data_IF_551140244746
#
_entry.id   IF_551140244746
#
_cell.length_a   1.000
_cell.length_b   1.000
_cell.length_c   1.000
_cell.angle_alpha   90.00
_cell.angle_beta   90.00
_cell.angle_gamma   90.00
#
_symmetry.space_group_name_H-M   'P 1'
#
loop_
_entity.id
_entity.type
_entity.pdbx_description
1 polymer ?
#
# COMPACT_ATOMS: atom_id res chain seq x y z
N UNK A 1 6.54 -14.09 5.99
CA UNK A 1 8.10 -14.74 5.88
C UNK A 1 8.92 -15.11 7.11
N UNK A 2 8.66 -14.21 8.72
CA UNK A 2 9.17 -14.82 10.05
C UNK A 2 8.26 -15.39 10.65
N UNK A 3 6.76 -14.81 9.91
CA UNK A 3 5.75 -15.39 10.21
C UNK A 3 4.53 -15.08 9.58
N UNK A 4 3.97 -16.41 9.16
CA UNK A 4 3.28 -16.29 7.93
C UNK A 4 1.76 -15.77 8.25
N UNK A 5 1.20 -15.64 9.51
CA UNK A 5 0.28 -15.24 9.35
C UNK A 5 -0.10 -14.17 9.93
N UNK A 6 1.19 -13.60 10.06
CA UNK A 6 0.81 -12.13 10.04
C UNK A 6 0.29 -11.32 8.96
N UNK A 7 0.70 -11.91 8.04
CA UNK A 7 -0.37 -11.22 6.89
C UNK A 7 -1.55 -11.05 7.07
N UNK A 8 -2.05 -11.98 7.56
CA UNK A 8 -3.91 -12.09 8.35
C UNK A 8 -4.05 -10.98 9.02
N UNK A 9 -3.29 -10.49 9.53
CA UNK A 9 -3.61 -9.55 10.69
C UNK A 9 -3.81 -7.98 10.08
N UNK A 10 -3.48 -7.56 9.12
CA UNK A 10 -3.25 -6.53 8.20
C UNK A 10 -3.93 -6.46 6.87
N UNK A 11 -4.29 -7.78 6.49
CA UNK A 11 -4.66 -7.77 5.26
C UNK A 11 -5.77 -7.21 4.70
N UNK A 12 -6.87 -7.06 5.92
CA UNK A 12 -8.20 -6.17 5.77
C UNK A 12 -8.11 -4.51 5.66
N UNK A 13 -7.00 -3.91 6.42
CA UNK A 13 -6.81 -2.59 6.22
C UNK A 13 -5.67 -1.79 5.49
N UNK A 14 -4.92 -2.76 5.10
CA UNK A 14 -3.37 -2.54 4.53
C UNK A 14 -3.53 -2.79 3.05
N UNK A 15 -2.93 -1.87 2.15
CA UNK A 15 -3.11 -2.62 0.38
C UNK A 15 -1.85 -2.08 0.28
N UNK A 16 -1.39 -2.73 -0.95
CA UNK A 16 0.31 -2.76 -1.49
C UNK A 16 0.37 -0.77 -1.56
N UNK A 17 -0.88 0.00 -2.71
CA UNK A 17 -0.87 1.44 -2.79
C UNK A 17 -0.26 1.81 -1.48
N UNK A 18 -0.67 1.71 -0.39
CA UNK A 18 -0.31 2.30 1.29
C UNK A 18 1.21 2.37 1.17
N UNK A 19 1.93 1.52 0.56
CA UNK A 19 3.50 1.64 0.75
C UNK A 19 4.07 2.68 0.05
N UNK A 20 4.69 3.74 0.92
CA UNK A 20 5.53 4.38 0.13
C UNK A 20 6.60 4.50 -1.09
N UNK A 21 7.29 3.48 -0.48
CA UNK A 21 8.23 2.78 -1.73
C UNK A 21 7.35 1.78 -2.83
N UNK A 22 7.76 2.18 -4.01
CA UNK A 22 6.67 0.70 -5.07
C UNK A 22 7.48 -0.15 -4.63
N UNK A 23 8.39 -0.44 -4.42
CA UNK A 23 9.16 -2.23 -4.37
C UNK A 23 8.61 -2.70 -3.34
N UNK A 24 8.43 -2.28 -2.03
CA UNK A 24 7.43 -2.62 -0.57
C UNK A 24 6.14 -2.93 -1.27
N UNK A 25 5.32 -2.01 -2.17
CA UNK A 25 4.14 -2.21 -2.23
C UNK A 25 4.20 -3.59 -3.54
N UNK A 26 4.73 -3.53 -4.33
CA UNK A 26 4.98 -5.10 -5.28
C UNK A 26 5.50 -6.45 -4.06
N UNK A 27 6.12 -6.40 -3.56
CA UNK A 27 6.43 -7.51 -2.38
C UNK A 27 5.52 -7.42 -1.07
N UNK A 28 4.53 -6.94 -1.00
CA UNK A 28 3.05 -6.88 -0.17
C UNK A 28 2.24 -7.13 -1.33
N UNK A 29 2.25 -7.04 -2.26
CA UNK A 29 0.91 -7.67 -3.41
C UNK A 29 1.08 -8.81 -3.75
N UNK A 30 2.48 -9.30 -3.59
CA UNK A 30 2.68 -10.99 -4.06
C UNK A 30 2.41 -11.65 -2.65
N UNK A 31 2.84 -11.25 -1.47
CA UNK A 31 2.49 -11.57 -0.33
C UNK A 31 1.10 -11.92 -0.07
N UNK A 32 -0.18 -10.64 -0.79
CA UNK A 32 -1.11 -11.11 -0.90
C UNK A 32 -1.84 -11.97 -2.02
N UNK A 33 -1.05 -11.91 -3.10
CA UNK A 33 -1.75 -13.11 -3.96
C UNK A 33 -1.05 -14.65 -3.63
N UNK A 34 -0.32 -14.83 -2.83
CA UNK A 34 -0.14 -16.06 -2.00
C UNK A 34 -0.64 -16.14 -0.96
N UNK A 35 -1.23 -15.38 -0.17
CA UNK A 35 -2.11 -15.73 0.98
C UNK A 35 -3.51 -15.82 0.24
N UNK A 36 -4.25 -15.21 -0.77
CA UNK A 36 -5.42 -15.03 -1.40
C UNK A 36 -5.67 -16.82 -1.91
N UNK A 37 -3.92 -16.75 -2.30
CA UNK A 37 -4.18 -18.74 -3.03
C UNK A 37 -3.99 -19.54 -2.24
N UNK A 38 -3.89 -19.13 -0.92
CA UNK A 38 -3.77 -20.03 0.42
C UNK A 38 -2.52 -21.01 0.20
N UNK A 39 -0.90 -20.67 -0.39
CA UNK A 39 -0.48 -20.75 -0.78
C UNK A 39 0.90 -20.63 0.63
N UNK A 40 1.90 -21.37 0.94
CA UNK A 40 2.89 -20.89 1.82
C UNK A 40 3.28 -19.37 1.65
N UNK A 41 3.49 -18.80 2.80
CA UNK A 41 4.18 -17.54 2.76
C UNK A 41 5.78 -17.32 3.41
N UNK A 42 6.67 -17.86 2.75
CA UNK A 42 8.13 -18.02 3.05
C UNK A 42 8.98 -16.83 1.98
N UNK A 43 10.24 -17.48 2.09
CA UNK A 43 11.22 -16.75 1.39
C UNK A 43 11.49 -17.31 -0.11
N UNK A 44 10.55 -18.45 -0.61
CA UNK A 44 11.33 -19.35 -1.57
C UNK A 44 10.14 -19.09 -2.56
N UNK A 45 8.43 -19.10 -1.91
CA UNK A 45 7.12 -18.79 -2.56
C UNK A 45 7.34 -17.49 -3.40
N UNK A 46 7.74 -16.29 -1.83
CA UNK A 46 7.52 -14.98 -2.53
C UNK A 46 9.02 -14.80 -3.41
N UNK A 47 9.99 -15.46 -3.50
CA UNK A 47 10.67 -15.25 -4.42
C UNK A 47 10.22 -15.80 -6.02
N UNK A 48 9.52 -16.60 -6.36
CA UNK A 48 8.60 -17.33 -7.33
C UNK A 48 7.78 -16.63 -7.30
N UNK A 49 6.83 -15.95 -6.74
CA UNK A 49 5.63 -14.86 -6.80
C UNK A 49 6.62 -13.55 -7.77
N UNK A 50 7.47 -13.36 -6.85
CA UNK A 50 8.08 -11.87 -7.56
C UNK A 50 8.61 -12.23 -9.03
N UNK A 51 9.42 -13.30 -9.12
CA UNK A 51 9.67 -13.93 -10.50
C UNK A 51 8.48 -13.36 -11.48
N UNK A 52 8.15 -14.59 -11.19
CA UNK A 52 6.74 -14.94 -11.91
C UNK A 52 5.87 -13.28 -12.57
N UNK A 53 5.68 -12.45 -11.86
CA UNK A 53 5.60 -10.96 -11.62
C UNK A 53 6.37 -10.36 -12.36
N UNK A 54 7.46 -10.50 -12.73
CA UNK A 54 8.58 -10.22 -13.29
C UNK A 54 8.97 -8.72 -12.68
N UNK A 55 8.87 -8.54 -11.11
CA UNK A 55 9.27 -7.83 -10.36
C UNK A 55 10.52 -8.17 -9.57
N UNK A 56 11.25 -9.13 -9.23
CA UNK A 56 11.86 -9.52 -8.34
C UNK A 56 13.18 -8.94 -8.55
N UNK A 57 13.70 -8.34 -10.03
CA UNK A 57 15.14 -7.71 -10.14
C UNK A 57 15.06 -6.36 -9.43
N UNK A 58 13.35 -5.86 -10.19
CA UNK A 58 13.15 -4.23 -9.85
C UNK A 58 13.22 -3.85 -8.19
N UNK A 59 12.92 -4.88 -7.39
CA UNK A 59 13.24 -4.97 -6.03
C UNK A 59 14.31 -5.25 -5.32
N UNK A 60 15.59 -5.26 -5.95
CA UNK A 60 16.74 -6.07 -6.25
C UNK A 60 17.04 -7.14 -5.99
N UNK A 61 16.50 -7.87 -6.14
CA UNK A 61 16.76 -9.62 -6.58
C UNK A 61 16.37 -9.97 -5.17
N UNK A 62 16.56 -11.27 -4.71
CA UNK A 62 16.46 -12.10 -3.54
C UNK A 62 17.17 -11.77 -2.23
N UNK A 63 18.07 -10.59 -2.39
CA UNK A 63 19.33 -10.55 -1.36
C UNK A 63 18.63 -9.07 -0.87
N UNK A 64 17.45 -8.43 -1.23
CA UNK A 64 17.06 -7.30 -0.83
C UNK A 64 15.76 -7.96 0.67
N UNK A 65 15.35 -9.18 -0.58
CA UNK A 65 13.99 -9.87 0.86
C UNK A 65 14.78 -10.56 2.20
N UNK A 66 16.32 -10.97 1.71
CA UNK A 66 16.79 -11.17 2.90
C UNK A 66 16.77 -10.04 4.03
N UNK A 67 17.50 -9.08 3.57
CA UNK A 67 17.75 -8.30 4.66
C UNK A 67 16.64 -7.47 4.74
N UNK A 68 15.54 -7.37 4.39
CA UNK A 68 14.20 -7.24 5.39
C UNK A 68 14.13 -8.50 6.47
N UNK A 69 14.40 -9.44 6.19
CA UNK A 69 14.14 -10.53 7.02
C UNK A 69 15.10 -9.78 8.09
N UNK A 70 16.35 -10.26 7.63
CA UNK A 70 17.45 -9.75 8.67
C UNK A 70 16.99 -8.80 9.77
N UNK A 71 16.52 -7.37 9.28
CA UNK A 71 16.18 -5.87 9.68
C UNK A 71 14.56 -6.10 10.56
N UNK A 72 14.53 -7.36 10.56
CA UNK A 72 13.37 -7.52 11.43
C UNK A 72 12.99 -8.35 12.32
N UNK A 73 13.29 -8.33 14.09
CA UNK A 73 13.43 -9.42 14.54
C UNK A 73 12.48 -9.73 15.08
N UNK A 74 11.46 -9.28 14.77
CA UNK A 74 10.25 -10.02 15.49
C UNK A 74 8.99 -9.54 14.59
N UNK A 75 7.68 -10.15 14.44
CA UNK A 75 6.82 -9.84 13.69
C UNK A 75 5.32 -9.55 14.84
N UNK A 76 5.77 -9.73 16.26
CA UNK A 76 4.91 -9.35 16.80
C UNK A 76 3.62 -8.19 16.76
N UNK A 77 4.58 -7.27 16.47
CA UNK A 77 4.09 -5.66 16.55
C UNK A 77 3.26 -5.52 14.94
N UNK A 78 3.46 -6.67 14.12
CA UNK A 78 3.22 -6.15 12.46
C UNK A 78 2.02 -5.11 12.78
N UNK A 79 0.82 -5.46 13.21
CA UNK A 79 -0.17 -4.32 13.41
C UNK A 79 0.08 -3.01 13.34
N UNK A 80 0.94 -2.59 14.32
CA UNK A 80 1.63 -1.63 15.05
C UNK A 80 2.34 -0.98 13.60
N UNK A 81 3.17 -1.11 13.26
CA UNK A 81 3.56 -0.84 11.85
C UNK A 81 2.48 -0.90 11.09
N UNK A 82 2.04 -1.94 10.54
CA UNK A 82 1.05 -1.65 9.35
C UNK A 82 0.13 -0.26 9.43
N UNK A 83 -0.44 -0.06 10.76
CA UNK A 83 -1.22 1.16 11.02
C UNK A 83 -0.02 2.78 10.92
N UNK A 84 1.05 2.41 10.80
CA UNK A 84 1.78 3.59 10.66
C UNK A 84 1.81 3.16 9.40
N UNK A 85 2.58 2.55 8.31
CA UNK A 85 2.25 2.75 6.77
C UNK A 85 0.72 3.27 6.14
N UNK A 86 -0.59 3.07 6.76
CA UNK A 86 -1.72 3.11 6.15
C UNK A 86 -1.82 4.61 7.20
N UNK A 87 -1.68 5.12 8.00
CA UNK A 87 -1.66 6.29 8.81
C UNK A 87 -0.88 7.97 7.49
N UNK A 88 0.45 6.61 7.08
CA UNK A 88 0.87 8.18 6.34
C UNK A 88 0.70 7.83 4.49
N UNK A 89 0.19 6.44 4.63
CA UNK A 89 -0.67 6.49 3.62
C UNK A 89 -1.86 7.42 2.96
N UNK A 90 -3.00 7.44 3.97
CA UNK A 90 -3.82 8.61 4.43
C UNK A 90 -3.46 9.95 3.86
N UNK A 91 -2.56 10.13 4.76
CA UNK A 91 -2.04 11.94 5.14
C UNK A 91 -0.99 12.18 3.10
N UNK A 92 -0.54 11.39 2.63
CA UNK A 92 -0.15 11.34 1.03
C UNK A 92 -1.22 11.44 0.22
N UNK A 93 -2.68 10.60 0.64
CA UNK A 93 -3.61 10.91 -0.37
C UNK A 93 -4.13 12.35 -0.48
N UNK A 94 -4.27 13.03 1.13
CA UNK A 94 -5.24 13.79 1.50
C UNK A 94 -4.02 15.20 0.84
N UNK A 95 -3.02 15.11 0.94
CA UNK A 95 -2.22 15.99 0.32
C UNK A 95 -2.01 16.38 -1.47
N UNK A 96 -2.65 15.23 -1.89
CA UNK A 96 -2.56 14.52 -3.29
C UNK A 96 -4.35 15.06 -3.66
N UNK A 97 -4.86 15.42 -2.68
CA UNK A 97 -6.38 15.62 -2.66
C UNK A 97 -6.08 17.43 -2.88
N UNK A 98 -5.98 17.27 -2.00
CA UNK A 98 -4.79 18.73 -1.88
C UNK A 98 -4.69 19.79 -3.35
N UNK A 99 -3.97 18.72 -3.60
CA UNK A 99 -3.32 19.60 -4.59
C UNK A 99 -4.12 19.97 -5.69
N UNK A 100 -5.20 18.70 -6.52
CA UNK A 100 -6.23 18.57 -7.30
C UNK A 100 -6.97 19.91 -7.08
N UNK A 101 -7.61 19.65 -5.95
CA UNK A 101 -8.36 21.08 -5.66
C UNK A 101 -7.40 22.04 -5.81
N UNK A 102 -6.70 22.72 -5.20
CA UNK A 102 -5.69 23.99 -5.63
C UNK A 102 -6.07 23.83 -7.46
N UNK A 103 -5.40 23.33 -8.16
CA UNK A 103 -5.21 22.94 -9.63
C UNK A 103 -6.58 23.26 -9.85
N UNK A 104 -7.98 22.76 -9.67
CA UNK A 104 -8.90 22.98 -10.31
C UNK A 104 -9.44 24.48 -9.88
N UNK A 105 -9.43 25.30 -8.58
CA UNK A 105 -9.90 26.13 -7.95
C UNK A 105 -8.73 27.61 -9.04
N UNK A 106 -7.44 27.14 -9.42
CA UNK A 106 -6.84 27.90 -10.47
C UNK A 106 -7.27 28.32 -11.99
N UNK A 107 -8.17 27.27 -12.18
CA UNK A 107 -9.09 27.32 -13.36
C UNK A 107 -10.09 28.21 -13.82
N UNK A 108 -10.06 29.31 -13.68
CA UNK A 108 -11.10 30.15 -14.24
C UNK A 108 -12.22 29.85 -15.37
N UNK A 109 -12.13 28.93 -15.80
CA UNK A 109 -12.93 28.50 -17.30
C UNK A 109 -14.20 27.80 -16.91
N UNK A 110 -13.74 26.53 -15.65
CA UNK A 110 -14.54 26.30 -15.11
C UNK A 110 -16.25 26.88 -14.20
N UNK A 111 -16.64 26.15 -14.18
CA UNK A 111 -18.07 26.51 -13.51
C UNK A 111 -17.45 26.30 -11.89
N UNK A 112 -17.94 27.28 -10.67
CA UNK A 112 -17.70 27.34 -9.47
C UNK A 112 -18.17 26.13 -8.74
N UNK A 113 -19.52 25.82 -8.80
CA UNK A 113 -20.44 25.15 -8.57
C UNK A 113 -20.01 23.43 -9.12
N UNK A 114 -19.55 23.11 -10.14
CA UNK A 114 -18.99 22.04 -10.94
C UNK A 114 -17.42 22.22 -9.94
N UNK A 115 -16.87 22.93 -9.42
CA UNK A 115 -15.73 22.49 -8.91
C UNK A 115 -15.75 22.49 -7.44
N UNK A 116 -16.62 22.92 -6.84
CA UNK A 116 -17.06 22.89 -5.23
C UNK A 116 -17.16 20.76 -5.35
N UNK A 117 -18.56 20.90 -6.10
CA UNK A 117 -19.12 19.55 -5.95
C UNK A 117 -18.12 18.39 -6.41
N UNK A 118 -16.84 18.23 -7.15
CA UNK A 118 -15.50 17.89 -7.80
C UNK A 118 -14.95 17.97 -6.17
N UNK A 119 -14.80 18.75 -5.71
CA UNK A 119 -13.76 18.93 -4.32
C UNK A 119 -14.14 18.01 -3.44
N UNK A 120 -15.86 17.71 -3.07
CA UNK A 120 -16.43 17.09 -2.13
C UNK A 120 -16.05 15.68 -2.72
N UNK A 121 -16.27 15.58 -3.47
CA UNK A 121 -16.44 14.13 -3.88
C UNK A 121 -14.62 13.76 -3.73
N UNK A 122 -13.71 14.28 -3.81
CA UNK A 122 -12.48 14.13 -3.66
C UNK A 122 -12.25 13.69 -2.68
N UNK A 123 -12.33 14.58 -1.84
CA UNK A 123 -12.09 14.54 -0.32
C UNK A 123 -13.00 13.20 0.39
N UNK A 124 -14.45 13.11 -0.17
CA UNK A 124 -15.06 12.07 0.21
C UNK A 124 -14.42 10.71 -0.26
N UNK A 125 -13.77 10.13 -1.29
CA UNK A 125 -12.95 9.68 -1.69
C UNK A 125 -11.80 9.12 -1.16
N UNK A 126 -11.11 10.09 -0.54
CA UNK A 126 -9.70 10.22 0.98
C UNK A 126 -10.33 8.84 1.96
N UNK A 127 -11.74 9.90 2.19
CA UNK A 127 -12.57 9.47 4.10
C UNK A 127 -12.87 7.82 3.38
N UNK A 128 -13.23 7.74 2.34
CA UNK A 128 -14.16 6.35 1.62
C UNK A 128 -13.30 5.15 1.89
N UNK A 129 -11.89 5.15 1.83
CA UNK A 129 -10.91 4.64 2.13
C UNK A 129 -10.19 4.28 3.25
N UNK A 130 -10.96 4.96 3.78
CA UNK A 130 -10.94 4.66 5.79
C UNK A 130 -11.79 3.66 5.92
N UNK A 131 -13.33 4.20 5.48
CA UNK A 131 -14.38 3.39 6.17
C UNK A 131 -14.80 1.95 5.64
N UNK A 132 -14.41 1.65 4.08
CA UNK A 132 -14.80 0.54 3.63
C UNK A 132 -14.03 -0.63 4.09
N UNK A 133 -12.80 -0.60 4.25
CA UNK A 133 -11.58 -1.41 4.90
C UNK A 133 -12.23 -2.47 5.87
#
# INVERSE_FOLDING_TARGET
MIDPDAIIKVANFLRAEDFYRERHGWIYEAMSILNERHEPLDFVTLVDELERSGRLEEIGGPAYLTELIAGTPTAIYVDHYARIVERTAILRRLISAAGKIAEMAYDESQDVDEVVDRAEQIIFGVSESRIHR
#
